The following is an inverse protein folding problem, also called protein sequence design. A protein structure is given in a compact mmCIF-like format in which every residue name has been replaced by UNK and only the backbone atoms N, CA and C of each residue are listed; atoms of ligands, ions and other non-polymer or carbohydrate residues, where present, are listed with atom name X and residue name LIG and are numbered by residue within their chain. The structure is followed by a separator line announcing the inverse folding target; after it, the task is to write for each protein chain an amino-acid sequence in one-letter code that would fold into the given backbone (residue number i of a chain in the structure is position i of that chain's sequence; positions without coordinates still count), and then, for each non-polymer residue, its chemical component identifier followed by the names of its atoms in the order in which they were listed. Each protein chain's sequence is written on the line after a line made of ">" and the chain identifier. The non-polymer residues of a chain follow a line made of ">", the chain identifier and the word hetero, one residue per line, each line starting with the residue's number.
data_IF_352457004740
#
_entry.id   IF_352457004740
#
_cell.length_a   1.000
_cell.length_b   1.000
_cell.length_c   1.000
_cell.angle_alpha   90.00
_cell.angle_beta   90.00
_cell.angle_gamma   90.00
#
_symmetry.space_group_name_H-M   'P 1'
#
loop_
_entity.id
_entity.type
_entity.pdbx_description
1 polymer ?
#
# COMPACT_ATOMS: atom_id res chain seq x y z
N UNK A 1 31.06 -9.04 15.64
CA UNK A 1 30.02 -8.24 15.97
C UNK A 1 29.36 -7.97 17.09
N UNK A 2 29.35 -6.77 17.69
CA UNK A 2 28.38 -7.02 19.38
C UNK A 2 27.00 -6.90 18.66
N UNK A 3 26.38 -7.89 19.71
CA UNK A 3 24.95 -8.27 19.69
C UNK A 3 24.10 -6.86 20.51
N UNK A 4 22.90 -6.31 19.80
CA UNK A 4 22.29 -4.95 20.17
C UNK A 4 22.28 -5.70 21.67
N UNK A 5 22.63 -4.38 22.19
CA UNK A 5 22.43 -4.68 23.94
C UNK A 5 20.54 -4.38 24.09
N UNK A 6 19.51 -3.91 23.31
CA UNK A 6 18.14 -3.62 23.61
C UNK A 6 17.67 -4.26 22.27
N UNK A 7 16.66 -4.64 21.95
CA UNK A 7 15.34 -4.81 21.42
C UNK A 7 14.02 -3.74 21.31
N UNK A 8 14.56 -2.91 20.47
CA UNK A 8 12.80 -1.85 19.84
C UNK A 8 11.79 -2.87 19.61
N UNK A 9 10.23 -3.18 20.22
CA UNK A 9 9.21 -3.65 19.58
C UNK A 9 8.11 -3.02 19.61
N UNK A 10 7.41 -2.61 18.93
CA UNK A 10 6.42 -1.77 19.11
C UNK A 10 6.55 -0.64 19.44
N UNK A 11 7.66 0.00 19.46
CA UNK A 11 7.96 1.26 19.98
C UNK A 11 8.44 1.02 21.80
N UNK A 12 8.51 0.27 22.48
CA UNK A 12 9.00 -0.19 23.94
C UNK A 12 10.65 -0.77 23.03
N UNK A 13 11.38 -0.09 24.19
CA UNK A 13 12.94 -1.21 24.26
C UNK A 13 12.88 -1.99 25.09
N UNK A 14 13.76 -3.03 24.79
CA UNK A 14 14.24 -3.97 26.00
C UNK A 14 15.36 -4.40 25.81
N UNK A 15 15.91 -4.62 27.01
CA UNK A 15 17.23 -5.22 27.32
C UNK A 15 17.14 -6.80 27.23
N UNK A 16 17.91 -7.07 26.04
CA UNK A 16 18.17 -8.02 25.49
C UNK A 16 18.39 -9.68 26.93
N UNK A 17 19.42 -8.79 27.58
CA UNK A 17 20.11 -9.69 28.43
C UNK A 17 19.02 -9.98 29.87
N UNK A 18 18.06 -8.78 29.96
CA UNK A 18 16.78 -8.96 30.43
C UNK A 18 15.53 -9.99 29.80
N UNK A 19 15.92 -10.49 28.83
CA UNK A 19 14.53 -11.46 27.89
C UNK A 19 14.88 -12.70 28.70
N UNK A 20 13.89 -13.45 28.78
CA UNK A 20 13.58 -15.08 28.90
C UNK A 20 14.73 -15.43 27.56
N UNK A 21 15.26 -16.68 28.00
CA UNK A 21 15.66 -17.51 26.82
C UNK A 21 14.66 -17.58 25.37
N UNK A 22 13.66 -18.37 25.64
CA UNK A 22 12.86 -18.43 24.36
C UNK A 22 12.33 -17.40 24.21
N UNK A 23 12.08 -16.15 24.37
CA UNK A 23 11.68 -14.65 24.00
C UNK A 23 13.18 -14.31 23.27
N UNK A 24 14.40 -14.94 23.59
CA UNK A 24 15.75 -13.97 22.38
C UNK A 24 15.63 -14.85 21.41
N UNK A 25 15.06 -15.99 21.76
CA UNK A 25 14.77 -16.63 19.93
C UNK A 25 13.94 -16.00 19.12
N UNK A 26 12.51 -15.29 19.96
CA UNK A 26 11.76 -14.08 18.70
C UNK A 26 12.50 -13.14 18.51
N UNK A 27 13.34 -12.90 19.03
CA UNK A 27 14.03 -11.39 19.03
C UNK A 27 14.49 -11.50 17.35
N UNK A 28 15.68 -12.76 16.99
CA UNK A 28 15.93 -12.72 16.23
C UNK A 28 14.92 -12.84 14.62
N UNK A 29 14.03 -13.69 14.93
CA UNK A 29 13.28 -13.92 13.96
C UNK A 29 12.67 -12.25 13.92
N UNK A 30 12.50 -11.51 14.79
CA UNK A 30 11.70 -10.15 14.60
C UNK A 30 12.52 -9.32 13.63
N UNK A 31 13.94 -9.56 14.09
CA UNK A 31 14.76 -8.46 13.33
C UNK A 31 14.96 -8.88 11.55
N UNK A 32 14.66 -10.20 11.29
CA UNK A 32 15.01 -10.93 10.00
C UNK A 32 13.56 -10.81 9.17
N UNK A 33 12.30 -10.72 10.10
CA UNK A 33 11.13 -10.01 9.54
C UNK A 33 11.18 -8.32 8.96
N UNK A 34 11.68 -7.62 9.81
CA UNK A 34 11.90 -6.40 9.76
C UNK A 34 13.03 -5.70 8.48
N UNK A 35 13.59 -6.80 8.63
CA UNK A 35 14.64 -6.43 7.62
C UNK A 35 14.10 -6.84 5.67
N UNK A 36 13.26 -7.87 5.79
CA UNK A 36 12.38 -8.18 4.49
C UNK A 36 11.44 -6.83 4.70
N UNK A 37 10.57 -6.61 5.40
CA UNK A 37 9.93 -5.83 5.39
C UNK A 37 10.51 -4.58 4.84
N UNK A 38 11.49 -4.15 5.29
CA UNK A 38 12.18 -2.64 5.00
C UNK A 38 12.61 -2.94 3.04
N UNK A 39 13.14 -4.38 2.89
CA UNK A 39 13.27 -4.40 1.59
C UNK A 39 12.39 -4.56 1.01
N UNK A 40 10.97 -4.79 1.54
CA UNK A 40 9.76 -5.11 0.11
C UNK A 40 9.45 -3.27 0.10
N UNK A 41 9.32 -3.21 1.32
CA UNK A 41 9.16 -1.65 1.12
C UNK A 41 10.17 -0.61 0.36
N UNK A 42 10.95 -0.41 -0.27
CA UNK A 42 12.06 -0.15 -1.15
C UNK A 42 11.27 -0.83 -2.53
N UNK A 43 11.52 -2.38 -2.96
CA UNK A 43 10.92 -2.57 -3.99
C UNK A 43 9.29 -2.07 -4.42
N UNK A 44 8.74 -1.80 -3.50
CA UNK A 44 7.50 -0.87 -3.70
C UNK A 44 7.55 0.11 -4.38
N UNK A 45 8.54 1.22 -3.37
CA UNK A 45 8.85 2.35 -4.27
C UNK A 45 9.22 2.59 -5.13
N UNK A 46 10.32 1.86 -5.31
CA UNK A 46 10.18 1.35 -6.81
C UNK A 46 8.69 1.19 -8.30
N UNK A 47 8.12 0.56 -7.66
CA UNK A 47 7.30 -0.01 -8.50
C UNK A 47 6.56 1.17 -8.63
N UNK A 48 6.39 2.31 -7.82
CA UNK A 48 5.30 3.06 -7.20
C UNK A 48 5.75 4.22 -8.95
N UNK A 49 6.96 4.39 -8.43
CA UNK A 49 7.72 5.26 -9.12
C UNK A 49 7.68 5.27 -10.90
N UNK A 50 7.82 3.37 -11.02
CA UNK A 50 7.58 3.18 -12.25
C UNK A 50 6.46 3.55 -13.08
N UNK A 51 5.13 2.72 -11.92
CA UNK A 51 3.68 3.34 -11.93
C UNK A 51 3.46 4.30 -12.89
N UNK A 52 3.74 6.13 -11.92
CA UNK A 52 3.49 6.76 -12.04
C UNK A 52 4.15 7.86 -13.00
N UNK A 53 5.33 6.77 -14.15
CA UNK A 53 5.89 7.30 -14.91
C UNK A 53 5.11 6.90 -16.50
N UNK A 54 4.56 5.18 -16.19
CA UNK A 54 3.99 4.58 -17.14
C UNK A 54 2.32 5.47 -17.37
N UNK A 55 1.98 6.03 -16.59
CA UNK A 55 0.22 6.31 -16.16
C UNK A 55 0.45 7.71 -16.88
N UNK A 56 1.78 8.75 -16.39
CA UNK A 56 2.11 9.85 -17.85
C UNK A 56 2.28 9.74 -18.92
N UNK A 57 3.05 8.65 -19.56
CA UNK A 57 2.55 8.48 -20.62
C UNK A 57 1.63 7.50 -21.24
N UNK A 58 1.15 7.36 -20.92
CA UNK A 58 -0.47 6.83 -20.84
C UNK A 58 -1.47 7.87 -21.07
N UNK A 59 -1.16 8.76 -20.10
CA UNK A 59 -1.78 9.99 -20.73
C UNK A 59 -1.87 10.54 -21.55
N UNK A 60 -0.42 11.09 -21.80
CA UNK A 60 -0.06 11.80 -23.35
C UNK A 60 -0.45 10.92 -24.61
N UNK A 61 -0.07 9.72 -24.13
CA UNK A 61 -0.36 8.88 -25.66
C UNK A 61 -2.25 8.93 -25.77
N UNK A 62 -3.50 9.25 -24.48
CA UNK A 62 -4.66 9.41 -24.80
C UNK A 62 -4.80 10.95 -25.73
N UNK A 63 -4.48 11.49 -24.61
CA UNK A 63 -4.61 13.16 -25.42
C UNK A 63 -4.14 12.90 -26.94
N UNK A 64 -2.86 12.79 -27.05
CA UNK A 64 -1.94 13.29 -28.67
C UNK A 64 -3.28 12.43 -29.58
N UNK A 65 -4.07 10.93 -29.10
CA UNK A 65 -4.79 10.33 -29.85
C UNK A 65 -6.33 11.02 -30.37
N UNK A 66 -6.94 11.94 -29.03
CA UNK A 66 -7.88 12.55 -28.48
C UNK A 66 -9.12 11.34 -29.10
N UNK A 67 -9.10 10.36 -28.79
CA UNK A 67 -9.83 8.97 -28.92
C UNK A 67 -10.50 8.98 -27.82
N UNK A 68 -9.77 8.94 -26.47
CA UNK A 68 -10.81 7.78 -24.47
C UNK A 68 -11.20 9.41 -24.68
N UNK A 69 -12.62 9.87 -24.60
CA UNK A 69 -13.50 10.64 -23.56
C UNK A 69 -13.33 9.88 -22.71
N UNK A 70 -13.11 10.19 -21.01
CA UNK A 70 -13.60 9.67 -20.43
C UNK A 70 -14.78 9.37 -19.96
N UNK A 71 -15.02 7.68 -20.06
CA UNK A 71 -15.99 6.92 -19.70
C UNK A 71 -17.36 7.99 -18.55
N UNK A 72 -18.09 8.63 -18.97
CA UNK A 72 -19.00 9.15 -18.17
C UNK A 72 -19.83 8.27 -16.99
N UNK A 73 -19.63 8.41 -15.50
CA UNK A 73 -19.92 7.33 -14.45
C UNK A 73 -22.16 7.18 -15.22
N UNK A 74 -21.68 5.83 -15.16
CA UNK A 74 -23.14 5.06 -15.87
C UNK A 74 -24.48 5.97 -15.32
N UNK A 75 -24.82 7.02 -15.98
CA UNK A 75 -26.18 7.51 -15.69
C UNK A 75 -27.10 6.54 -15.22
N UNK A 76 -27.72 6.13 -13.69
CA UNK A 76 -28.34 5.54 -13.43
C UNK A 76 -29.62 6.02 -13.97
N UNK A 77 -30.22 4.78 -14.42
CA UNK A 77 -31.52 5.26 -15.80
C UNK A 77 -32.81 6.18 -14.88
N UNK A 78 -33.06 6.47 -15.17
CA UNK A 78 -33.77 7.44 -14.47
C UNK A 78 -35.50 6.77 -14.51
N UNK A 79 -35.47 6.20 -13.36
CA UNK A 79 -36.98 5.41 -13.36
C UNK A 79 -38.17 5.96 -13.76
N UNK A 80 -39.00 5.64 -14.09
CA UNK A 80 -40.46 5.60 -14.72
C UNK A 80 -40.92 6.87 -13.85
N UNK A 81 -41.03 7.76 -13.85
CA UNK A 81 -42.28 8.77 -13.77
C UNK A 81 -43.31 7.82 -13.22
N UNK A 82 -43.80 7.92 -12.15
CA UNK A 82 -44.91 7.51 -11.63
C UNK A 82 -45.87 8.07 -12.49
N UNK A 83 -47.12 8.04 -13.52
CA UNK A 83 -48.00 8.84 -13.75
C UNK A 83 -49.21 8.95 -12.46
N UNK A 84 -48.85 9.88 -11.52
CA UNK A 84 -50.01 10.30 -10.24
C UNK A 84 -51.47 9.90 -11.03
N UNK A 85 -52.18 8.99 -10.25
CA UNK A 85 -53.67 8.90 -10.61
C UNK A 85 -54.59 10.14 -10.00
N UNK A 86 -54.79 10.99 -11.33
CA UNK A 86 -56.13 11.46 -11.28
C UNK A 86 -57.23 10.82 -12.39
N UNK A 87 -57.80 10.50 -12.19
CA UNK A 87 -59.07 11.20 -11.13
C UNK A 87 -60.17 10.00 -11.12
#
# INVERSE_FOLDING_TARGET
>A
MSLPEYVTVNGTSYAINKLPEDAKLHVVNVQVVDAEITRLQQQLAIAQTARKTYVAALIEVIQAKGEAQPAEKPKKPRAPRKKKAAE
#
